data_IF_289190541929
#
_entry.id   IF_289190541929
#
_cell.length_a   1.000
_cell.length_b   1.000
_cell.length_c   1.000
_cell.angle_alpha   90.00
_cell.angle_beta   90.00
_cell.angle_gamma   90.00
#
_symmetry.space_group_name_H-M   'P 1'
#
loop_
_entity.id
_entity.type
_entity.pdbx_description
1 polymer ?
#
# COMPACT_ATOMS: atom_id res chain seq x y z
N UNK A 1 0.08 -3.97 -21.98
CA UNK A 1 0.04 -4.92 -21.11
C UNK A 1 -1.88 -5.31 -20.98
N UNK A 2 -1.54 -6.57 -20.46
CA UNK A 2 -3.52 -6.62 -20.39
C UNK A 2 -3.74 -5.59 -19.24
N UNK A 3 -5.20 -6.15 -18.97
CA UNK A 3 -5.87 -4.59 -18.06
C UNK A 3 -5.35 -4.83 -16.82
N UNK A 4 -5.35 -4.31 -16.27
CA UNK A 4 -4.86 -4.26 -14.80
C UNK A 4 -5.90 -4.97 -13.66
N UNK A 5 -7.17 -4.50 -14.13
CA UNK A 5 -8.48 -4.93 -13.58
C UNK A 5 -8.92 -6.42 -13.73
N UNK A 6 -8.77 -6.17 -15.17
CA UNK A 6 -9.33 -7.55 -15.44
C UNK A 6 -7.92 -8.55 -14.67
N UNK A 7 -6.87 -8.56 -14.58
CA UNK A 7 -5.71 -9.40 -13.52
C UNK A 7 -6.38 -9.22 -12.12
N UNK A 8 -6.50 -8.02 -11.78
CA UNK A 8 -7.28 -8.26 -10.32
C UNK A 8 -8.45 -8.63 -10.10
N UNK A 9 -9.57 -8.69 -10.84
CA UNK A 9 -10.37 -10.01 -10.85
C UNK A 9 -10.34 -11.16 -11.08
N UNK A 10 -9.38 -11.24 -11.68
CA UNK A 10 -8.63 -13.00 -11.47
C UNK A 10 -8.34 -13.16 -10.22
N UNK A 11 -7.58 -12.44 -9.74
CA UNK A 11 -7.29 -12.61 -8.32
C UNK A 11 -8.24 -12.68 -7.22
N UNK A 12 -9.27 -11.91 -6.81
CA UNK A 12 -10.20 -11.80 -6.30
C UNK A 12 -11.21 -12.61 -6.26
N UNK A 13 -11.34 -13.09 -7.14
CA UNK A 13 -11.99 -14.81 -8.04
C UNK A 13 -10.95 -15.77 -7.11
N UNK A 14 -9.62 -16.12 -7.05
CA UNK A 14 -9.40 -16.77 -7.00
C UNK A 14 -9.17 -16.68 -4.99
N UNK A 15 -9.43 -15.12 -4.36
CA UNK A 15 -9.43 -15.04 -3.28
C UNK A 15 -11.12 -15.78 -2.91
N UNK A 16 -11.98 -15.54 -3.17
CA UNK A 16 -13.12 -16.17 -3.46
C UNK A 16 -13.49 -17.54 -2.97
N UNK A 17 -12.56 -17.95 -4.06
CA UNK A 17 -12.55 -19.52 -4.18
C UNK A 17 -11.82 -20.59 -2.72
N UNK A 18 -10.88 -19.69 -2.40
CA UNK A 18 -10.48 -19.90 -0.96
C UNK A 18 -11.02 -19.06 -0.01
N UNK A 19 -11.74 -18.70 0.21
CA UNK A 19 -12.27 -17.81 1.88
C UNK A 19 -12.07 -18.47 2.97
N UNK A 20 -12.81 -19.96 2.93
CA UNK A 20 -12.59 -20.20 4.15
C UNK A 20 -11.10 -21.04 4.71
N UNK A 21 -10.02 -20.80 3.59
CA UNK A 21 -8.35 -20.86 4.11
C UNK A 21 -7.91 -19.98 4.14
N UNK A 22 -8.40 -18.39 3.85
CA UNK A 22 -7.84 -17.33 3.81
C UNK A 22 -8.39 -16.60 5.12
N UNK A 23 -10.40 -17.44 5.52
CA UNK A 23 -10.42 -16.56 6.92
C UNK A 23 -11.10 -15.12 6.52
N UNK A 24 -11.17 -15.28 4.92
CA UNK A 24 -12.02 -14.37 4.55
C UNK A 24 -13.63 -14.55 4.09
N UNK A 25 -14.41 -13.43 3.87
CA UNK A 25 -15.75 -13.36 3.55
C UNK A 25 -16.40 -12.67 2.03
N UNK A 26 -17.17 -13.00 1.40
CA UNK A 26 -17.88 -12.13 0.11
C UNK A 26 -18.93 -11.87 0.36
N UNK A 27 -19.47 -10.74 -0.28
CA UNK A 27 -20.93 -10.33 0.27
C UNK A 27 -21.27 -9.57 -1.28
N UNK A 28 -22.57 -10.04 -1.58
CA UNK A 28 -23.08 -8.89 -2.56
C UNK A 28 -24.19 -8.26 -2.18
N UNK A 29 -23.97 -7.16 -2.31
CA UNK A 29 -24.82 -6.19 -2.14
C UNK A 29 -26.09 -5.53 -3.16
N UNK A 30 -27.09 -5.00 -2.51
CA UNK A 30 -28.46 -4.83 -3.22
C UNK A 30 -28.00 -4.30 -5.11
N UNK A 31 -27.07 -3.13 -5.12
CA UNK A 31 -26.64 -3.05 -6.18
C UNK A 31 -25.93 -3.97 -7.14
N UNK A 32 -25.75 -5.35 -6.71
CA UNK A 32 -24.72 -6.65 -7.08
C UNK A 32 -23.30 -6.51 -7.14
N UNK A 33 -22.88 -5.10 -6.56
CA UNK A 33 -21.45 -5.39 -6.79
C UNK A 33 -20.85 -6.63 -5.22
N UNK A 34 -19.53 -6.83 -5.80
CA UNK A 34 -19.30 -7.63 -4.48
C UNK A 34 -18.05 -6.88 -4.03
N UNK A 35 -18.45 -7.11 -2.26
CA UNK A 35 -17.65 -6.49 -0.98
C UNK A 35 -16.70 -7.80 -0.57
N UNK A 36 -15.61 -7.71 -0.59
CA UNK A 36 -14.51 -9.12 -0.14
C UNK A 36 -14.08 -8.41 1.28
N UNK A 37 -14.26 -8.78 2.37
CA UNK A 37 -14.12 -8.82 3.77
C UNK A 37 -12.18 -9.62 3.79
N UNK A 38 -11.34 -8.62 4.09
CA UNK A 38 -10.23 -9.43 4.45
C UNK A 38 -9.93 -9.44 5.73
N UNK A 39 -10.38 -8.37 6.67
CA UNK A 39 -9.89 -7.98 8.07
C UNK A 39 -11.08 -6.70 9.15
N UNK A 40 -12.04 -6.89 8.34
CA UNK A 40 -13.28 -5.46 8.98
C UNK A 40 -14.10 -6.30 9.87
N UNK A 41 -14.91 -7.16 9.48
CA UNK A 41 -15.67 -8.50 10.12
C UNK A 41 -15.07 -9.96 10.55
N UNK A 42 -14.24 -10.02 9.26
CA UNK A 42 -13.53 -11.12 8.78
C UNK A 42 -12.12 -11.27 9.73
N UNK A 43 -11.69 -12.43 10.11
CA UNK A 43 -10.35 -12.76 11.02
C UNK A 43 -9.34 -12.32 10.12
N UNK A 44 -9.37 -12.95 8.66
CA UNK A 44 -8.48 -12.97 7.45
C UNK A 44 -6.94 -13.48 8.49
N UNK A 45 -5.41 -12.60 7.84
CA UNK A 45 -4.44 -13.57 7.84
C UNK A 45 -3.27 -13.08 7.43
N UNK A 46 -2.25 -13.88 7.53
CA UNK A 46 -0.96 -13.26 6.85
C UNK A 46 -1.26 -13.37 5.51
N UNK A 47 -2.05 -14.55 5.38
CA UNK A 47 -1.78 -15.00 3.49
C UNK A 47 -3.19 -14.40 2.76
N UNK A 48 -3.96 -14.47 3.64
CA UNK A 48 -5.22 -13.29 3.15
C UNK A 48 -4.32 -11.48 3.16
N UNK A 49 -3.61 -10.95 3.44
CA UNK A 49 -3.08 -9.76 3.28
C UNK A 49 -2.00 -9.80 2.79
N UNK A 50 -1.31 -10.73 2.32
CA UNK A 50 -0.26 -11.28 1.28
C UNK A 50 -1.17 -11.41 -0.24
N UNK A 51 -2.46 -12.25 -0.52
CA UNK A 51 -3.44 -12.03 -1.47
C UNK A 51 -3.81 -10.47 -1.70
N UNK A 52 -4.01 -9.54 -0.92
CA UNK A 52 -4.82 -8.20 -0.67
C UNK A 52 -3.77 -7.55 -1.32
N UNK A 53 -2.81 -7.45 -0.98
CA UNK A 53 -1.25 -6.87 -1.47
C UNK A 53 -1.07 -7.19 -3.18
N UNK A 54 -1.22 -8.43 -2.69
CA UNK A 54 -1.16 -8.65 -4.49
C UNK A 54 -2.27 -8.24 -5.40
N UNK A 55 -3.86 -8.36 -5.03
CA UNK A 55 -4.49 -7.63 -5.96
C UNK A 55 -3.87 -5.90 -6.28
N UNK A 56 -4.16 -5.75 -4.73
CA UNK A 56 -3.14 -4.11 -5.01
C UNK A 56 -2.47 -3.53 -5.74
N UNK A 57 -1.28 -4.59 -6.41
CA UNK A 57 -0.37 -4.80 -7.17
C UNK A 57 -0.83 -5.15 -8.66
N UNK A 58 -2.47 -5.32 -8.87
CA UNK A 58 -2.87 -6.48 -9.84
C UNK A 58 -2.11 -7.37 -10.32
N UNK A 59 -1.40 -8.18 -9.65
CA UNK A 59 -0.69 -9.05 -9.54
C UNK A 59 0.91 -9.03 -10.19
N UNK A 60 1.51 -8.09 -10.52
CA UNK A 60 2.37 -7.18 -11.04
C UNK A 60 3.50 -7.01 -9.46
N UNK A 61 3.28 -7.45 -8.71
CA UNK A 61 4.37 -8.00 -7.69
C UNK A 61 4.14 -9.37 -7.00
N UNK A 62 5.61 -9.75 -6.56
CA UNK A 62 5.69 -10.67 -5.61
C UNK A 62 6.27 -10.56 -4.45
N UNK A 63 4.88 -11.37 -3.46
CA UNK A 63 4.97 -10.84 -2.36
C UNK A 63 5.77 -12.50 -1.26
N UNK A 64 6.24 -12.10 -0.70
CA UNK A 64 7.10 -13.18 -0.01
C UNK A 64 6.21 -12.41 1.86
N UNK A 65 6.93 -13.73 2.84
CA UNK A 65 7.13 -13.75 3.92
C UNK A 65 8.35 -14.18 4.27
N UNK A 66 8.73 -13.30 5.22
CA UNK A 66 10.64 -14.45 6.22
C UNK A 66 9.98 -13.97 7.77
N UNK A 67 11.11 -14.95 8.71
CA UNK A 67 11.11 -14.16 9.54
C UNK A 67 12.72 -13.62 9.74
N UNK A 68 12.22 -12.19 10.36
CA UNK A 68 13.74 -11.33 10.68
C UNK A 68 12.96 -11.17 12.17
N UNK A 69 13.54 -9.81 12.77
CA UNK A 69 13.67 -9.39 14.36
C UNK A 69 13.61 -7.99 14.47
N UNK A 70 13.05 -8.12 15.50
CA UNK A 70 12.77 -6.53 16.04
C UNK A 70 13.40 -6.60 18.08
N UNK A 71 13.73 -5.82 18.37
CA UNK A 71 14.44 -5.69 19.66
C UNK A 71 14.86 -7.09 19.92
N UNK A 72 15.74 -7.96 19.24
CA UNK A 72 15.98 -9.42 19.09
C UNK A 72 15.12 -10.53 19.68
N UNK A 73 13.84 -10.00 18.70
CA UNK A 73 12.56 -11.03 19.13
C UNK A 73 12.40 -11.27 17.63
N UNK A 74 11.47 -12.34 17.42
CA UNK A 74 11.18 -12.97 15.68
C UNK A 74 9.76 -12.22 15.36
N UNK A 75 10.12 -11.58 14.26
CA UNK A 75 9.19 -10.49 13.92
C UNK A 75 8.59 -10.82 12.28
N UNK A 76 7.58 -11.52 12.14
CA UNK A 76 7.06 -11.70 10.46
C UNK A 76 7.84 -9.86 9.93
N UNK A 77 8.20 -10.78 8.65
CA UNK A 77 8.49 -9.75 7.51
C UNK A 77 7.77 -10.05 6.15
N UNK A 78 6.98 -8.33 5.75
CA UNK A 78 6.45 -8.76 4.23
C UNK A 78 7.66 -8.31 3.60
N UNK A 79 8.35 -9.15 2.43
CA UNK A 79 8.70 -8.55 1.21
C UNK A 79 8.23 -8.61 -0.29
N UNK A 80 8.38 -7.41 -1.10
CA UNK A 80 7.96 -7.23 -2.17
C UNK A 80 8.95 -7.27 -2.82
N UNK A 81 8.46 -7.39 -4.59
CA UNK A 81 9.24 -7.34 -5.62
C UNK A 81 8.43 -7.09 -6.96
N UNK A 82 8.84 -6.73 -7.76
CA UNK A 82 8.32 -6.26 -8.96
C UNK A 82 9.82 -5.77 -9.69
N UNK A 83 9.31 -5.76 -11.20
CA UNK A 83 10.25 -5.58 -12.58
C UNK A 83 9.04 -4.66 -13.12
N UNK A 84 7.93 -3.93 -12.39
CA UNK A 84 7.28 -2.82 -13.33
C UNK A 84 6.82 -2.04 -11.90
N UNK A 85 7.67 -1.18 -11.25
CA UNK A 85 7.76 -0.09 -10.18
C UNK A 85 6.31 1.00 -10.30
N UNK A 86 6.33 1.02 -11.23
CA UNK A 86 5.77 2.71 -11.87
C UNK A 86 4.71 1.85 -11.65
N UNK A 87 3.99 1.13 -12.58
CA UNK A 87 2.92 0.73 -12.61
C UNK A 87 2.46 0.04 -11.54
N UNK A 88 2.94 -1.22 -10.71
CA UNK A 88 2.45 -2.20 -9.87
C UNK A 88 2.24 -0.98 -8.82
N UNK A 89 2.82 0.32 -8.25
CA UNK A 89 3.16 0.66 -7.13
C UNK A 89 2.96 1.88 -7.00
N UNK A 90 2.71 2.61 -8.25
CA UNK A 90 1.76 4.29 -8.18
C UNK A 90 0.57 3.78 -8.91
N UNK A 91 0.47 3.11 -10.02
CA UNK A 91 -0.44 3.11 -10.87
C UNK A 91 -1.54 2.42 -10.45
N UNK A 92 -1.29 0.99 -9.40
CA UNK A 92 -1.90 0.56 -8.50
C UNK A 92 -1.82 0.49 -6.89
N UNK A 93 -0.94 -0.03 -6.27
CA UNK A 93 -1.05 0.17 -4.95
C UNK A 93 -1.29 1.03 -4.05
N UNK A 94 -0.96 2.23 -4.58
CA UNK A 94 -0.46 3.65 -3.84
C UNK A 94 -2.15 3.83 -3.66
N UNK A 95 -2.84 4.32 -2.11
CA UNK A 95 -3.81 4.42 -1.26
C UNK A 95 -3.89 6.06 -2.27
N UNK A 96 -4.45 6.21 -3.27
CA UNK A 96 -4.28 7.61 -4.00
C UNK A 96 -5.85 8.03 -4.32
N UNK A 97 -7.15 6.90 -3.61
CA UNK A 97 -8.43 7.69 -4.36
C UNK A 97 -9.06 7.66 -2.63
N UNK A 98 -9.11 8.72 -2.32
CA UNK A 98 -10.08 8.97 -1.06
C UNK A 98 -11.62 8.94 -1.53
N UNK A 99 -11.90 7.57 -0.39
CA UNK A 99 -13.66 7.64 -0.56
C UNK A 99 -14.44 8.13 0.60
N UNK A 100 -15.29 9.03 0.09
CA UNK A 100 -16.30 9.91 1.58
C UNK A 100 -17.61 10.18 1.09
N UNK A 101 -18.38 9.23 2.12
CA UNK A 101 -20.40 9.32 2.23
C UNK A 101 -20.53 10.44 3.63
N UNK A 102 -21.63 10.38 3.33
CA UNK A 102 -22.52 10.68 4.54
C UNK A 102 -21.96 9.64 5.65
N UNK A 103 -21.59 8.22 5.51
CA UNK A 103 -21.59 7.28 6.54
C UNK A 103 -20.50 6.41 6.12
N UNK A 104 -19.39 6.81 5.21
CA UNK A 104 -18.49 5.95 5.07
C UNK A 104 -17.28 7.08 4.59
N UNK A 105 -15.86 6.14 5.55
CA UNK A 105 -15.03 6.84 4.91
C UNK A 105 -14.05 5.98 5.14
N UNK A 106 -12.71 5.80 3.81
CA UNK A 106 -11.79 5.01 3.21
C UNK A 106 -10.57 5.67 2.51
N UNK A 107 -9.64 4.56 2.37
CA UNK A 107 -8.92 4.80 1.40
C UNK A 107 -8.70 4.01 0.15
N UNK A 108 -8.94 4.64 -1.15
CA UNK A 108 -8.84 3.25 -1.87
C UNK A 108 -7.36 3.09 -3.04
N UNK A 109 -6.96 2.06 -3.14
CA UNK A 109 -6.17 1.50 -3.50
C UNK A 109 -5.88 0.80 -4.86
N UNK A 110 -5.41 0.12 -5.56
CA UNK A 110 -5.15 -1.11 -6.80
C UNK A 110 -6.08 -0.28 -8.07
N UNK A 111 -6.14 -1.43 -9.39
CA UNK A 111 -5.95 -1.21 -10.60
C UNK A 111 -7.24 -0.34 -11.03
N UNK A 112 -8.29 -0.13 -9.96
CA UNK A 112 -9.60 0.92 -10.45
C UNK A 112 -9.04 2.11 -10.86
N UNK A 113 -8.33 2.85 -10.13
CA UNK A 113 -7.47 4.09 -10.47
C UNK A 113 -7.01 4.37 -11.53
N UNK A 114 -6.70 3.28 -12.03
CA UNK A 114 -5.99 3.53 -13.81
C UNK A 114 -7.32 4.06 -14.72
N UNK A 115 -8.61 3.56 -14.30
CA UNK A 115 -10.15 3.65 -14.76
C UNK A 115 -9.89 4.74 -15.18
N UNK A 116 -10.15 5.60 -13.77
CA UNK A 116 -10.06 7.33 -13.58
C UNK A 116 -8.84 8.20 -14.00
N UNK A 117 -7.36 7.72 -13.82
CA UNK A 117 -6.59 8.25 -14.64
C UNK A 117 -6.40 9.56 -14.15
N UNK A 118 -7.10 10.36 -13.10
CA UNK A 118 -6.89 11.74 -13.13
C UNK A 118 -5.95 12.29 -11.85
N UNK A 119 -4.98 11.16 -11.27
CA UNK A 119 -3.66 11.24 -10.53
C UNK A 119 -2.01 11.72 -11.56
N UNK A 120 -1.47 12.24 -11.43
CA UNK A 120 -0.64 13.20 -12.00
C UNK A 120 0.44 11.84 -12.01
N UNK A 121 0.60 11.01 -11.69
CA UNK A 121 1.25 9.43 -12.01
C UNK A 121 0.62 8.61 -13.18
N UNK A 122 -0.73 8.72 -13.45
CA UNK A 122 -1.11 8.33 -14.44
C UNK A 122 -0.82 8.68 -15.83
N UNK A 123 -0.62 10.57 -15.96
CA UNK A 123 -0.30 11.16 -17.08
C UNK A 123 1.44 10.75 -17.11
N UNK A 124 2.42 10.51 -16.05
CA UNK A 124 3.72 10.00 -16.03
C UNK A 124 3.70 9.21 -16.72
N UNK A 125 3.51 7.87 -16.17
CA UNK A 125 3.56 6.50 -16.46
C UNK A 125 2.82 6.21 -18.28
N UNK A 126 1.67 7.18 -18.33
CA UNK A 126 1.12 7.20 -20.18
C UNK A 126 0.22 5.96 -19.97
N UNK A 127 0.01 5.38 -18.95
CA UNK A 127 -1.08 4.29 -18.75
C UNK A 127 -2.75 4.77 -18.77
N UNK A 128 -3.32 4.21 -19.00
CA UNK A 128 -4.87 4.49 -18.62
C UNK A 128 -5.45 2.58 -18.51
N UNK A 129 -6.51 2.14 -17.90
CA UNK A 129 -7.20 0.94 -18.06
C UNK A 129 -8.33 1.16 -18.83
N UNK A 130 -8.75 0.40 -19.47
CA UNK A 130 -9.70 0.30 -20.19
C UNK A 130 -10.87 -1.44 -19.73
N UNK A 131 -11.54 -1.52 -19.38
CA UNK A 131 -11.94 -2.68 -18.89
C UNK A 131 -13.74 -2.70 -18.33
N UNK A 132 -14.43 -3.51 -18.36
CA UNK A 132 -15.90 -3.43 -18.37
C UNK A 132 -16.10 -4.12 -16.98
N UNK A 133 -15.29 -4.27 -15.62
CA UNK A 133 -14.96 -4.45 -14.24
C UNK A 133 -13.93 -4.00 -13.51
N UNK A 134 -14.54 -3.85 -12.33
CA UNK A 134 -12.99 -2.78 -11.68
C UNK A 134 -13.14 -3.53 -10.33
N UNK A 135 -12.27 -3.17 -9.54
CA UNK A 135 -11.45 -4.10 -8.42
C UNK A 135 -11.11 -2.49 -7.73
N UNK A 136 -11.47 -1.73 -6.58
CA UNK A 136 -10.54 -0.86 -5.62
C UNK A 136 -10.53 -1.71 -4.37
N UNK A 137 -9.47 -1.92 -3.84
CA UNK A 137 -9.44 -2.27 -2.85
C UNK A 137 -9.03 -0.77 -1.60
N UNK A 138 -10.04 -0.94 -0.41
CA UNK A 138 -10.44 -0.59 0.24
C UNK A 138 -9.93 -0.57 1.70
N UNK A 139 -9.06 0.39 2.28
CA UNK A 139 -8.70 0.59 3.39
C UNK A 139 -9.51 1.29 4.30
N UNK A 140 -10.34 0.44 5.42
CA UNK A 140 -11.73 1.56 6.36
C UNK A 140 -11.82 0.59 7.46
N UNK A 141 -12.28 0.81 8.48
CA UNK A 141 -12.35 0.47 9.59
C UNK A 141 -14.37 -0.11 9.39
N UNK A 142 -14.94 0.01 8.57
CA UNK A 142 -16.24 -0.49 8.00
C UNK A 142 -16.31 -0.99 6.71
N UNK A 143 -17.08 -1.96 6.40
CA UNK A 143 -17.31 -2.17 4.99
C UNK A 143 -18.29 -1.03 4.28
N UNK A 144 -17.85 -0.69 2.52
CA UNK A 144 -18.16 0.00 2.04
C UNK A 144 -20.02 -0.97 1.79
N UNK A 145 -20.96 0.42 1.36
CA UNK A 145 -22.69 0.58 1.14
C UNK A 145 -22.39 0.43 -0.16
N UNK A 146 -23.37 0.64 -0.79
CA UNK A 146 -23.99 1.11 -2.00
C UNK A 146 -23.39 2.31 -2.07
N UNK A 147 -23.65 3.08 -1.52
CA UNK A 147 -23.36 4.46 -1.85
C UNK A 147 -21.65 4.62 -2.07
N UNK A 148 -20.87 3.94 -1.66
CA UNK A 148 -19.74 4.10 -1.63
C UNK A 148 -19.73 3.14 -3.66
N UNK A 149 -20.34 2.37 -3.97
CA UNK A 149 -20.45 1.46 -4.70
C UNK A 149 -21.10 2.29 -5.86
N UNK A 150 -21.75 3.14 -6.37
CA UNK A 150 -22.33 3.93 -6.99
C UNK A 150 -21.32 5.28 -7.33
N UNK A 151 -20.49 5.48 -6.34
CA UNK A 151 -19.29 6.39 -6.23
C UNK A 151 -18.50 5.94 -7.18
N UNK A 152 -18.07 4.82 -6.68
CA UNK A 152 -16.81 4.17 -7.69
C UNK A 152 -17.11 3.49 -9.23
N UNK A 153 -18.35 3.21 -9.21
CA UNK A 153 -18.78 3.05 -10.71
C UNK A 153 -18.97 4.16 -11.49
N UNK A 154 -19.76 5.19 -10.96
CA UNK A 154 -19.96 6.66 -11.68
C UNK A 154 -18.45 6.66 -12.51
N UNK A 155 -17.47 7.18 -11.32
CA UNK A 155 -16.04 7.46 -11.49
C UNK A 155 -15.08 6.77 -12.70
N UNK A 156 -15.21 5.15 -12.17
CA UNK A 156 -14.96 4.13 -12.85
C UNK A 156 -15.78 4.06 -14.60
N UNK A 157 -16.65 4.60 -14.59
CA UNK A 157 -17.95 4.58 -15.75
C UNK A 157 -17.80 3.00 -16.26
N UNK A 158 -18.19 2.55 -15.47
CA UNK A 158 -18.44 0.41 -15.24
C UNK A 158 -20.06 0.89 -14.81
N UNK A 159 -20.98 -0.76 -14.72
CA UNK A 159 -22.13 -0.53 -14.40
C UNK A 159 -21.52 -1.52 -12.76
N UNK A 160 -22.43 -0.88 -11.75
CA UNK A 160 -22.40 -1.18 -10.10
C UNK A 160 -21.98 -2.83 -10.31
N UNK A 161 -22.81 -3.58 -10.61
CA UNK A 161 -22.21 -5.23 -10.56
C UNK A 161 -21.19 -5.31 -11.10
N UNK A 162 -20.33 -4.66 -11.34
CA UNK A 162 -19.09 -4.85 -11.90
C UNK A 162 -18.18 -4.18 -11.43
N UNK A 163 -18.38 -3.73 -9.97
CA UNK A 163 -17.37 -3.08 -9.18
C UNK A 163 -17.21 -4.26 -7.93
N UNK A 164 -15.77 -4.95 -7.61
CA UNK A 164 -15.36 -5.25 -6.69
C UNK A 164 -14.47 -4.75 -5.21
N UNK A 165 -14.82 -4.98 -3.83
CA UNK A 165 -14.66 -3.98 -3.08
C UNK A 165 -13.58 -4.68 -1.78
N UNK A 166 -12.71 -5.66 -2.20
CA UNK A 166 -11.67 -6.37 -1.31
C UNK A 166 -11.02 -5.29 -0.25
N UNK A 167 -11.97 -5.03 0.80
CA UNK A 167 -12.17 -4.26 2.32
C UNK A 167 -11.59 -4.68 3.19
N UNK A 168 -9.91 -4.04 4.15
CA UNK A 168 -9.52 -4.27 5.01
C UNK A 168 -9.50 -3.47 5.74
N UNK A 169 -9.59 -3.41 7.42
CA UNK A 169 -9.35 -2.31 8.71
C UNK A 169 -7.72 -2.35 8.76
N UNK A 170 -7.24 -0.97 8.85
CA UNK A 170 -5.74 -0.85 8.95
C UNK A 170 -5.48 -1.59 10.46
N UNK A 171 -6.33 -2.03 11.50
CA UNK A 171 -6.34 -2.40 12.65
C UNK A 171 -6.42 -3.70 12.73
N UNK A 172 -6.18 -4.47 11.77
CA UNK A 172 -6.45 -6.31 11.44
C UNK A 172 -5.09 -6.50 11.08
N UNK A 173 -5.39 -7.63 10.92
CA UNK A 173 -3.74 -8.79 10.43
C UNK A 173 -3.39 -8.64 9.01
N UNK A 174 -4.57 -8.43 8.50
CA UNK A 174 -4.86 -8.40 6.68
C UNK A 174 -4.18 -6.95 6.44
N UNK A 175 -4.52 -6.00 7.31
CA UNK A 175 -4.67 -4.19 7.08
C UNK A 175 -2.36 -4.49 7.74
N UNK A 176 -2.03 -5.07 8.51
CA UNK A 176 -1.15 -4.35 9.20
C UNK A 176 -0.18 -5.48 7.92
N UNK A 177 -0.11 -6.49 7.14
CA UNK A 177 0.26 -7.05 6.28
C UNK A 177 0.54 -6.11 5.40
N UNK A 178 -0.83 -5.67 4.58
CA UNK A 178 -0.58 -4.36 3.45
C UNK A 178 0.12 -3.80 3.83
N UNK A 179 0.08 -2.79 4.84
CA UNK A 179 0.91 -1.70 5.23
C UNK A 179 2.47 -1.88 5.61
N UNK A 180 2.70 -2.77 5.43
CA UNK A 180 4.09 -3.37 5.66
C UNK A 180 4.34 -4.01 3.94
N UNK A 181 3.94 -4.46 3.15
CA UNK A 181 3.89 -4.48 1.71
C UNK A 181 4.27 -3.16 0.95
N UNK A 182 3.94 -2.07 1.53
CA UNK A 182 4.48 -0.82 0.97
C UNK A 182 5.81 0.09 1.24
N UNK A 183 6.51 -0.91 1.51
CA UNK A 183 8.29 -0.10 1.86
C UNK A 183 8.28 -0.09 0.39
N UNK A 184 8.52 -0.27 -0.81
CA UNK A 184 8.99 -0.45 -2.08
C UNK A 184 8.14 0.58 -3.00
N UNK A 185 6.78 0.74 -2.51
CA UNK A 185 5.69 1.58 -2.95
C UNK A 185 6.37 3.10 -2.66
N UNK A 186 6.95 3.09 -0.88
CA UNK A 186 7.11 4.46 -0.56
C UNK A 186 8.30 4.97 -1.00
N UNK A 187 9.32 4.15 -1.51
CA UNK A 187 10.44 4.71 -1.97
C UNK A 187 10.20 5.53 -3.14
N UNK A 188 9.18 4.56 -4.57
CA UNK A 188 9.18 5.07 -5.61
C UNK A 188 8.22 5.60 -5.74
N UNK A 189 7.33 6.39 -4.92
CA UNK A 189 6.35 7.60 -4.37
C UNK A 189 7.43 8.44 -4.04
N UNK A 190 8.27 8.68 -3.39
CA UNK A 190 9.08 9.29 -2.88
C UNK A 190 10.28 9.77 -3.92
N UNK A 191 10.75 8.85 -4.61
CA UNK A 191 11.41 9.24 -5.77
C UNK A 191 10.88 10.24 -6.94
N UNK A 192 9.42 9.71 -7.28
CA UNK A 192 8.50 11.02 -8.10
C UNK A 192 8.04 11.94 -7.61
N UNK A 193 7.52 12.39 -6.29
CA UNK A 193 7.00 13.46 -5.46
C UNK A 193 8.55 14.60 -5.92
N UNK A 194 9.72 13.81 -5.36
CA UNK A 194 11.12 14.42 -5.63
C UNK A 194 11.47 15.12 -7.15
N UNK A 195 10.68 14.38 -8.19
CA UNK A 195 10.76 15.01 -9.90
C UNK A 195 11.42 13.72 -10.34
N UNK A 196 11.36 12.62 -10.17
CA UNK A 196 12.53 11.40 -10.89
C UNK A 196 11.55 10.73 -11.85
N UNK A 197 11.55 10.17 -12.76
CA UNK A 197 10.58 9.92 -13.77
C UNK A 197 9.95 8.19 -13.38
N UNK A 198 9.24 8.22 -13.25
CA UNK A 198 8.76 6.42 -12.17
C UNK A 198 8.74 5.82 -13.29
N UNK A 199 8.97 5.79 -15.21
CA UNK A 199 9.57 4.56 -15.89
C UNK A 199 10.77 4.81 -16.40
N UNK A 200 11.64 5.54 -15.15
CA UNK A 200 13.31 5.14 -15.10
C UNK A 200 13.44 4.10 -14.32
N UNK A 201 12.65 4.21 -12.94
CA UNK A 201 12.90 2.83 -11.92
C UNK A 201 12.51 1.83 -12.70
N UNK A 202 13.54 0.18 -12.88
CA UNK A 202 13.33 -0.70 -13.25
C UNK A 202 13.10 -1.57 -12.47
N UNK A 203 13.42 -1.78 -11.55
CA UNK A 203 13.29 -2.89 -10.48
C UNK A 203 12.89 -2.69 -9.07
N UNK A 204 12.03 -3.30 -8.57
CA UNK A 204 12.50 -2.92 -6.92
C UNK A 204 12.46 -4.05 -5.96
N UNK A 205 12.74 -4.16 -4.77
CA UNK A 205 12.55 -4.55 -3.74
C UNK A 205 12.42 -4.13 -2.63
N UNK A 206 11.49 -4.43 -1.68
CA UNK A 206 11.09 -3.85 -0.47
C UNK A 206 10.94 -4.85 0.58
N UNK A 207 10.99 -4.65 1.82
CA UNK A 207 11.01 -5.42 2.89
C UNK A 207 10.70 -4.65 4.02
N UNK A 208 9.69 -4.95 4.96
CA UNK A 208 9.38 -4.40 6.26
C UNK A 208 8.34 -5.17 7.25
N UNK A 209 8.74 -4.96 8.42
CA UNK A 209 8.45 -5.61 9.46
C UNK A 209 6.74 -5.96 9.30
N UNK A 210 6.14 -6.97 9.76
CA UNK A 210 4.60 -6.58 10.10
C UNK A 210 4.15 -5.91 11.49
N UNK A 211 3.42 -5.14 11.56
CA UNK A 211 3.13 -4.30 12.88
C UNK A 211 2.43 -5.20 13.75
N UNK A 212 2.50 -5.59 14.76
CA UNK A 212 1.75 -5.63 16.27
C UNK A 212 0.32 -5.30 16.24
N UNK A 213 -0.76 -5.86 15.63
CA UNK A 213 -1.61 -5.89 15.39
C UNK A 213 -2.51 -4.83 16.65
N UNK A 214 -2.99 -3.60 16.22
CA UNK A 214 -4.07 -3.45 17.51
C UNK A 214 -5.46 -2.73 16.62
N UNK A 215 -6.27 -2.88 17.08
CA UNK A 215 -8.11 -2.33 17.24
C UNK A 215 -8.33 -1.06 17.18
N UNK A 216 -7.55 -0.61 17.69
CA UNK A 216 -7.29 1.01 17.58
C UNK A 216 -6.79 1.47 16.58
N UNK A 217 -7.22 1.71 15.46
CA UNK A 217 -6.98 2.33 13.96
C UNK A 217 -5.77 3.63 14.38
N UNK A 218 -5.83 4.42 15.30
CA UNK A 218 -4.94 5.59 15.23
C UNK A 218 -3.62 5.09 16.12
N UNK A 219 -3.84 3.53 16.91
CA UNK A 219 -2.22 2.90 17.36
C UNK A 219 -1.84 2.06 16.72
N UNK A 220 -3.44 1.45 15.65
CA UNK A 220 -2.41 0.70 14.36
C UNK A 220 -1.91 1.47 13.25
N UNK A 221 -2.64 2.97 13.02
CA UNK A 221 -2.10 3.49 11.89
C UNK A 221 -0.78 4.11 12.40
N UNK A 222 -0.04 4.68 13.72
CA UNK A 222 1.18 5.17 14.14
C UNK A 222 1.98 3.78 13.90
N UNK A 223 1.46 2.71 14.31
CA UNK A 223 2.25 1.22 14.23
C UNK A 223 2.93 0.74 12.79
N UNK A 224 1.85 0.72 11.99
CA UNK A 224 2.16 0.28 10.39
C UNK A 224 3.17 1.28 9.86
N UNK A 225 3.03 2.77 10.33
CA UNK A 225 3.32 3.88 9.60
C UNK A 225 4.98 3.79 10.01
N UNK A 226 5.32 3.59 11.24
CA UNK A 226 6.36 3.14 12.51
C UNK A 226 7.50 1.93 11.61
N UNK A 227 6.47 0.82 11.10
CA UNK A 227 7.12 -0.46 10.29
C UNK A 227 7.40 0.43 8.89
N UNK A 228 7.36 1.53 8.27
CA UNK A 228 8.16 1.39 7.25
C UNK A 228 9.13 2.55 7.51
N UNK A 229 8.66 3.55 7.96
CA UNK A 229 9.48 5.05 8.26
C UNK A 229 10.91 4.43 9.35
N UNK A 230 10.74 3.00 10.16
CA UNK A 230 11.81 2.73 10.96
C UNK A 230 12.52 1.77 10.65
N UNK A 231 11.62 0.87 10.11
CA UNK A 231 11.99 -0.89 9.81
C UNK A 231 12.12 -0.99 7.70
N UNK A 232 11.30 0.22 7.40
CA UNK A 232 11.48 -0.42 5.67
C UNK A 232 12.60 -0.30 5.27
N UNK A 233 12.96 -1.38 4.29
CA UNK A 233 14.24 -1.48 3.69
C UNK A 233 14.00 -1.65 1.86
N UNK A 234 14.59 -1.10 1.45
CA UNK A 234 14.52 -0.73 0.03
C UNK A 234 15.53 -1.32 -1.08
N UNK A 235 15.69 -2.07 -2.21
CA UNK A 235 16.74 -1.93 -3.20
C UNK A 235 15.95 -0.99 -4.44
N UNK A 236 16.41 -0.80 -5.07
CA UNK A 236 16.60 -0.06 -6.65
C UNK A 236 17.19 -0.27 -7.54
N UNK A 237 16.79 -0.35 -8.83
CA UNK A 237 17.40 -0.51 -9.67
C UNK A 237 17.03 0.75 -10.54
N UNK A 238 17.33 1.81 -11.32
CA UNK A 238 16.82 2.92 -12.17
C UNK A 238 17.86 3.10 -13.36
N UNK A 239 17.56 4.05 -13.73
CA UNK A 239 18.14 4.32 -15.36
C UNK A 239 19.29 5.10 -15.48
N UNK A 240 19.03 6.11 -14.15
CA UNK A 240 19.81 7.45 -14.68
C UNK A 240 19.91 7.84 -13.32
N UNK A 241 21.18 8.66 -13.10
CA UNK A 241 21.73 9.51 -11.89
C UNK A 241 20.87 10.38 -10.92
N UNK A 242 20.68 10.64 -10.32
CA UNK A 242 19.22 12.26 -9.61
C UNK A 242 20.23 12.09 -8.42
N UNK A 243 20.14 13.59 -8.13
CA UNK A 243 21.13 14.70 -7.51
C UNK A 243 20.03 14.52 -5.89
N UNK A 244 19.05 14.15 -5.59
CA UNK A 244 18.29 14.05 -4.82
C UNK A 244 17.68 12.72 -4.11
N UNK A 245 18.77 11.71 -4.75
CA UNK A 245 18.37 10.39 -3.83
C UNK A 245 18.81 9.98 -2.35
N UNK A 246 19.37 11.52 -1.70
CA UNK A 246 19.83 11.53 -0.21
C UNK A 246 18.15 11.80 0.49
N UNK A 247 17.62 12.40 -0.42
CA UNK A 247 16.18 12.70 0.19
C UNK A 247 14.96 11.73 0.25
N UNK A 248 15.14 10.30 -0.23
CA UNK A 248 14.22 9.52 -0.24
C UNK A 248 13.85 8.64 0.93
N UNK A 249 14.92 8.39 1.74
CA UNK A 249 14.38 7.86 3.08
C UNK A 249 14.01 8.78 4.26
N UNK A 250 13.44 8.08 4.79
CA UNK A 250 12.26 9.29 6.15
C UNK A 250 13.29 9.92 7.05
N UNK A 251 14.91 9.55 7.20
CA UNK A 251 15.23 10.70 7.85
C UNK A 251 16.11 11.58 7.39
N UNK A 252 15.16 11.69 5.64
CA UNK A 252 15.79 13.35 5.55
C UNK A 252 14.09 14.15 5.83
N UNK A 253 13.34 13.73 6.09
CA UNK A 253 12.02 14.45 6.59
C UNK A 253 12.48 15.21 8.07
N UNK A 254 11.73 15.94 8.58
CA UNK A 254 11.73 17.01 9.51
C UNK A 254 11.38 16.76 11.00
N UNK A 255 10.55 15.95 10.94
CA UNK A 255 9.85 15.02 12.02
C UNK A 255 10.62 13.99 11.60
N UNK A 256 11.34 13.24 11.30
CA UNK A 256 12.28 11.65 11.70
C UNK A 256 12.29 11.43 13.10
N UNK A 257 12.10 10.63 13.65
CA UNK A 257 12.55 9.92 15.16
C UNK A 257 11.58 10.36 16.04
N UNK A 258 10.47 10.70 15.30
CA UNK A 258 8.72 10.80 15.91
C UNK A 258 7.95 9.70 16.47
N UNK A 259 7.85 9.13 16.91
CA UNK A 259 6.21 7.99 16.45
C UNK A 259 5.12 8.82 15.68
N UNK A 260 4.47 7.97 14.66
CA UNK A 260 3.83 8.71 13.57
C UNK A 260 2.81 8.96 14.20
N UNK A 261 2.26 8.64 15.60
CA UNK A 261 0.54 8.45 16.00
C UNK A 261 0.74 10.01 16.72
N UNK A 262 2.26 10.80 17.25
CA UNK A 262 2.66 11.68 17.26
C UNK A 262 2.49 12.62 16.26
N UNK A 263 2.62 12.56 15.40
CA UNK A 263 3.14 13.69 14.16
C UNK A 263 1.86 13.85 13.32
N UNK A 264 0.92 12.47 13.23
CA UNK A 264 -0.80 12.64 12.86
C UNK A 264 -1.46 13.75 14.02
N UNK A 265 -1.67 13.02 15.47
CA UNK A 265 -1.94 14.14 16.63
C UNK A 265 -1.59 15.88 16.25
N UNK A 266 -0.24 16.05 15.73
CA UNK A 266 0.18 17.61 15.97
C UNK A 266 -0.73 17.94 14.25
N UNK A 267 -0.83 17.53 13.66
CA UNK A 267 -1.64 17.55 12.24
C UNK A 267 -3.19 17.48 12.14
N UNK A 268 -3.64 17.34 13.69
CA UNK A 268 -5.13 16.94 13.68
C UNK A 268 -6.01 15.73 12.89
N UNK A 269 -4.73 15.12 12.87
CA UNK A 269 -5.23 13.67 11.76
C UNK A 269 -5.48 14.65 10.56
N UNK A 270 -5.13 15.34 10.22
CA UNK A 270 -5.57 15.55 8.43
C UNK A 270 -4.18 15.33 7.96
N UNK A 271 -4.37 14.19 6.84
CA UNK A 271 -3.87 14.11 5.85
C UNK A 271 -2.98 14.54 5.17
N UNK A 272 -3.55 15.82 4.21
CA UNK A 272 -3.31 16.93 3.95
C UNK A 272 -2.43 17.99 4.28
N UNK A 273 -2.21 17.86 6.01
CA UNK A 273 -1.31 19.14 6.69
C UNK A 273 -0.58 18.21 6.49
N UNK A 274 -0.11 16.70 6.55
CA UNK A 274 1.58 16.31 6.67
C UNK A 274 2.30 16.39 5.49
N UNK A 275 3.39 16.80 5.86
CA UNK A 275 4.54 16.81 4.39
C UNK A 275 4.71 15.38 3.75
N UNK A 276 5.08 15.51 2.73
CA UNK A 276 4.95 14.13 2.07
C UNK A 276 5.97 13.62 2.00
N UNK A 277 7.25 14.52 2.85
CA UNK A 277 8.51 13.87 2.94
C UNK A 277 8.32 12.36 4.61
N UNK A 278 7.32 13.02 5.07
CA UNK A 278 7.10 11.68 6.13
C UNK A 278 6.82 10.39 5.60
N UNK A 279 6.14 10.01 4.64
CA UNK A 279 5.93 8.63 3.59
C UNK A 279 7.38 8.60 3.51
N UNK A 280 8.26 7.58 3.80
CA UNK A 280 9.27 6.99 3.06
C UNK A 280 9.94 5.99 4.19
N UNK A 281 10.52 5.12 2.92
CA UNK A 281 11.30 3.85 3.81
C UNK A 281 12.61 4.52 4.35
N UNK A 282 12.82 3.48 5.94
CA UNK A 282 14.18 3.93 6.56
C UNK A 282 15.36 3.72 5.72
N UNK A 283 15.26 2.79 4.85
CA UNK A 283 16.89 2.84 4.17
C UNK A 283 16.48 2.09 2.69
N UNK A 284 17.39 3.33 1.97
CA UNK A 284 17.46 2.48 0.72
C UNK A 284 18.73 2.30 0.10
N UNK A 285 18.99 1.51 -0.88
CA UNK A 285 19.83 1.30 -1.59
C UNK A 285 19.09 1.26 -3.18
N UNK A 286 20.07 2.67 -3.75
CA UNK A 286 19.73 2.33 -5.42
C UNK A 286 21.08 2.34 -6.03
N UNK A 287 20.76 1.43 -7.49
CA UNK A 287 21.71 1.01 -7.85
C UNK A 287 21.58 1.94 -9.43
N UNK A 288 22.02 2.61 -10.16
CA UNK A 288 22.09 2.83 -11.36
C UNK A 288 22.55 2.36 -12.06
N UNK A 289 22.23 1.71 -12.85
CA UNK A 289 22.03 1.37 -14.65
C UNK A 289 23.39 1.92 -15.06
N UNK A 290 24.65 1.14 -15.28
CA UNK A 290 26.39 1.43 -15.78
C UNK A 290 26.57 2.71 -15.26
N UNK A 291 26.22 3.04 -13.61
CA UNK A 291 26.64 3.88 -12.72
C UNK A 291 26.74 3.74 -11.49
N UNK A 292 27.23 4.29 -10.00
CA UNK A 292 27.14 4.12 -9.28
C UNK A 292 25.90 3.39 -8.11
N UNK A 293 26.36 3.09 -6.92
CA UNK A 293 25.34 2.62 -6.17
C UNK A 293 25.05 3.55 -4.83
N UNK A 294 24.21 3.78 -4.52
CA UNK A 294 24.13 4.63 -3.32
C UNK A 294 23.30 4.04 -2.24
N UNK A 295 24.23 3.88 -0.95
CA UNK A 295 23.57 3.30 -0.36
C UNK A 295 22.98 4.23 1.00
N UNK A 296 21.63 4.77 1.66
CA UNK A 296 21.08 6.11 2.09
C UNK A 296 20.24 5.67 3.24
N UNK A 297 19.89 6.05 4.30
CA UNK A 297 19.02 6.26 5.35
C UNK A 297 19.80 5.09 5.87
N UNK A 298 19.11 4.93 7.42
CA UNK A 298 19.52 3.85 8.42
C UNK A 298 17.78 3.16 9.00
N UNK A 299 17.74 2.11 9.27
CA UNK A 299 16.85 0.95 9.79
C UNK A 299 16.84 2.00 10.98
N UNK A 300 15.90 1.80 12.64
CA UNK A 300 15.88 2.69 13.50
C UNK A 300 15.11 1.71 14.42
N UNK A 301 15.96 0.39 14.69
CA UNK A 301 14.76 -0.84 15.66
C UNK A 301 14.81 -0.17 17.27
N UNK A 302 15.14 0.83 17.61
CA UNK A 302 14.98 1.16 19.22
C UNK A 302 13.63 1.99 18.73
N UNK A 303 13.11 3.18 18.04
CA UNK A 303 12.37 3.22 17.76
C UNK A 303 11.11 2.18 17.33
N UNK A 304 11.52 1.21 16.38
CA UNK A 304 9.91 0.15 16.27
C UNK A 304 9.87 -0.70 17.74
N UNK A 305 10.87 -0.68 18.67
CA UNK A 305 10.87 -1.42 19.31
C UNK A 305 9.60 -0.55 20.82
N UNK A 306 9.90 0.58 20.39
CA UNK A 306 9.41 1.50 21.37
C UNK A 306 7.72 1.27 20.61
N UNK A 307 7.54 1.56 19.37
CA UNK A 307 6.36 2.05 18.54
C UNK A 307 5.41 0.52 19.05
N UNK A 308 6.36 -0.85 19.02
CA UNK A 308 5.00 -1.99 19.22
C UNK A 308 5.43 -2.24 20.23
N UNK A 309 5.82 -1.90 21.61
CA UNK A 309 5.43 -1.49 22.90
C UNK A 309 6.55 -3.15 23.21
N UNK A 310 7.71 -3.35 22.75
CA UNK A 310 8.59 -4.54 23.43
C UNK A 310 8.79 -4.72 24.61
N UNK A 311 8.90 -5.49 24.92
CA UNK A 311 8.78 -5.86 26.58
C UNK A 311 10.55 -6.27 27.33
#
# INVERSE_FOLDING_TARGET
>A
MDSLNRMAVELVDEALDFADELNIAGYELDSGATVVDFGVEADGGLEAGLLLAEIQTAGLATLQTRMGRVDDSPTPYVELTTDHPGIALLGCQKAGWELETEHFSGLGSGPARALVGEEREFQALGYYDEFDLTVLCVESATLPDDEVVEHVAEKANVNEQAVFLPTTALGSTAGSVTAAARAAELAVFRLFELGYDPEHVKSVAGSAPVAPVSYDETEAMGRTNDALAYGGEVHLTVAEEFDRFDEVPSNAADEHGRPFADVFADADYDFYELDESVFAPAEVTVDVLDGPTYALGETREDLLAESFDYQ
#
